data_IF_421359351314
#
_entry.id   IF_421359351314
#
_cell.length_a   1.000
_cell.length_b   1.000
_cell.length_c   1.000
_cell.angle_alpha   90.00
_cell.angle_beta   90.00
_cell.angle_gamma   90.00
#
_symmetry.space_group_name_H-M   'P 1'
#
loop_
_entity.id
_entity.type
_entity.pdbx_description
1 polymer ?
#
# COMPACT_ATOMS: atom_id res chain seq x y z
N UNK A 1 -1.56 11.07 13.48
CA UNK A 1 -0.35 10.18 13.91
C UNK A 1 -0.06 9.11 12.74
N UNK A 2 1.42 9.78 12.58
CA UNK A 2 2.75 9.14 11.41
C UNK A 2 3.22 8.35 11.71
N UNK A 3 2.88 7.16 11.63
CA UNK A 3 4.05 5.52 11.52
C UNK A 3 4.81 5.14 10.52
N UNK A 4 4.98 6.03 9.60
CA UNK A 4 5.78 6.18 8.87
C UNK A 4 7.31 6.26 9.25
N UNK A 5 8.55 5.95 8.53
CA UNK A 5 9.68 6.63 9.42
C UNK A 5 9.73 7.66 8.66
N UNK A 6 11.17 8.32 9.47
CA UNK A 6 11.57 10.06 8.81
C UNK A 6 13.05 9.33 8.88
N UNK A 7 13.62 10.45 8.40
CA UNK A 7 14.98 10.12 7.65
C UNK A 7 15.08 10.05 6.13
N UNK A 8 15.74 9.19 5.93
CA UNK A 8 15.83 8.75 4.26
C UNK A 8 14.92 8.23 3.36
N UNK A 9 13.41 8.44 4.13
CA UNK A 9 12.19 7.94 3.35
C UNK A 9 11.44 9.00 3.57
N UNK A 10 10.85 9.33 2.58
CA UNK A 10 9.27 10.66 2.07
C UNK A 10 8.70 10.64 2.68
N UNK A 11 8.42 9.30 3.17
CA UNK A 11 6.84 9.35 3.51
C UNK A 11 6.61 9.82 4.63
N UNK A 12 7.27 9.43 5.81
CA UNK A 12 6.81 10.36 7.11
C UNK A 12 6.81 11.74 7.13
N UNK A 13 7.81 12.54 6.26
CA UNK A 13 7.83 14.20 6.26
C UNK A 13 6.77 14.32 5.16
N UNK A 14 6.79 13.63 4.27
CA UNK A 14 5.73 14.24 3.30
C UNK A 14 4.48 14.32 3.88
N UNK A 15 3.70 13.44 4.79
CA UNK A 15 2.59 13.47 5.24
C UNK A 15 2.57 14.07 6.68
N UNK A 16 3.78 14.60 7.07
CA UNK A 16 4.03 15.49 8.17
C UNK A 16 3.53 17.09 7.67
N UNK A 17 4.57 17.04 6.52
CA UNK A 17 3.72 18.66 5.78
C UNK A 17 2.54 18.74 5.26
N UNK A 18 2.11 18.08 4.68
CA UNK A 18 0.90 17.79 4.31
C UNK A 18 -0.28 18.16 5.31
N UNK A 19 0.27 17.25 6.77
CA UNK A 19 -0.65 17.69 7.80
C UNK A 19 -0.87 18.96 8.49
N UNK A 20 0.48 19.91 8.44
CA UNK A 20 0.96 20.73 8.66
C UNK A 20 0.14 22.20 7.86
N UNK A 21 0.24 21.72 6.50
CA UNK A 21 0.11 22.87 5.36
C UNK A 21 -1.89 22.46 5.85
N UNK A 22 -2.29 21.41 5.99
CA UNK A 22 -4.06 21.77 6.30
C UNK A 22 -4.37 22.02 7.47
N UNK A 23 -3.36 22.33 7.85
CA UNK A 23 -3.74 23.28 9.58
C UNK A 23 -3.28 21.86 10.73
N UNK A 24 -3.81 20.53 10.45
CA UNK A 24 -3.94 19.81 11.74
C UNK A 24 -2.65 19.92 12.72
N UNK A 25 -2.42 19.08 13.73
CA UNK A 25 -1.56 18.45 14.77
C UNK A 25 -0.73 17.23 13.63
N UNK A 26 0.30 17.00 13.62
CA UNK A 26 1.08 16.02 12.77
C UNK A 26 1.77 15.33 14.48
N UNK A 27 1.63 14.06 14.49
CA UNK A 27 2.50 13.41 16.12
C UNK A 27 3.77 12.62 14.83
N UNK A 28 5.11 12.78 14.95
CA UNK A 28 6.08 12.15 14.24
C UNK A 28 6.50 11.42 14.83
N UNK A 29 5.29 10.33 15.13
CA UNK A 29 6.05 9.00 15.90
C UNK A 29 6.91 8.22 15.15
N UNK A 30 7.38 8.62 13.62
CA UNK A 30 8.27 7.61 13.27
C UNK A 30 7.18 5.83 13.59
N UNK A 31 8.37 4.97 13.08
CA UNK A 31 7.91 3.51 12.70
C UNK A 31 8.43 2.63 13.95
N UNK A 32 7.55 1.69 13.95
CA UNK A 32 7.93 0.73 15.07
C UNK A 32 7.61 1.00 16.78
N UNK A 33 7.97 0.32 17.66
CA UNK A 33 7.13 0.69 19.24
C UNK A 33 5.55 0.90 19.34
N UNK A 34 4.89 -0.32 18.89
CA UNK A 34 3.60 -0.83 18.49
C UNK A 34 2.85 0.00 20.06
N UNK A 35 3.22 -0.05 21.37
CA UNK A 35 2.89 -0.13 22.63
C UNK A 35 2.51 1.86 22.50
N UNK A 36 3.58 2.11 22.28
CA UNK A 36 3.86 3.78 22.25
C UNK A 36 3.24 4.39 21.28
N UNK A 37 3.05 3.67 20.29
CA UNK A 37 2.12 4.14 18.98
C UNK A 37 0.72 4.25 19.05
N UNK A 38 0.22 3.23 20.35
CA UNK A 38 -1.28 3.13 20.99
C UNK A 38 -0.99 4.23 21.77
N UNK A 39 -0.61 3.92 22.99
CA UNK A 39 -0.43 5.12 23.96
C UNK A 39 -0.80 7.26 23.42
N UNK A 40 0.41 7.33 22.04
CA UNK A 40 0.49 8.31 21.80
C UNK A 40 -0.83 8.71 20.87
N UNK A 41 -1.70 7.86 20.47
CA UNK A 41 -3.06 7.94 19.57
C UNK A 41 -3.95 7.95 20.51
N UNK A 42 -3.80 7.45 21.88
CA UNK A 42 -5.27 7.62 22.66
C UNK A 42 -4.63 8.73 23.58
N UNK A 43 -3.35 9.14 24.31
CA UNK A 43 -3.27 10.43 24.78
C UNK A 43 -3.50 11.82 24.41
N UNK A 44 -3.54 11.53 22.98
CA UNK A 44 -3.48 12.89 21.95
C UNK A 44 -4.36 12.76 21.13
N UNK A 45 -5.64 12.11 21.17
CA UNK A 45 -6.98 11.77 20.77
C UNK A 45 -6.62 12.25 19.47
N UNK A 46 -5.45 11.58 18.65
CA UNK A 46 -5.39 10.97 17.07
C UNK A 46 -6.29 10.81 16.40
N UNK A 47 -7.37 11.11 15.10
CA UNK A 47 -8.20 11.37 14.09
C UNK A 47 -8.23 10.55 13.49
N UNK A 48 -6.33 10.83 12.65
CA UNK A 48 -6.14 10.31 11.67
C UNK A 48 -5.03 9.21 11.59
N UNK A 49 -4.73 8.18 11.47
CA UNK A 49 -3.51 7.85 11.35
C UNK A 49 -2.58 7.16 9.69
N UNK A 50 -1.38 7.29 9.83
CA UNK A 50 -0.92 6.89 8.26
C UNK A 50 0.29 5.94 8.74
N UNK A 51 0.18 5.00 7.58
CA UNK A 51 1.08 3.77 8.24
C UNK A 51 1.45 2.49 6.82
N UNK A 52 1.80 1.92 6.16
CA UNK A 52 2.05 0.80 5.61
C UNK A 52 0.77 0.05 6.20
N UNK A 53 0.09 -0.72 5.39
CA UNK A 53 -1.01 -1.77 5.11
C UNK A 53 -1.17 -2.73 6.28
N UNK A 54 -0.24 -3.56 5.84
CA UNK A 54 0.44 -4.46 6.71
C UNK A 54 0.67 -3.85 8.46
N UNK A 55 1.48 -2.62 8.78
CA UNK A 55 1.86 -2.09 9.92
C UNK A 55 0.30 -1.74 10.36
N UNK A 56 -1.11 -1.61 9.63
CA UNK A 56 -2.02 -0.87 10.35
C UNK A 56 -2.58 -2.33 10.82
N UNK A 57 -3.13 -3.10 9.66
CA UNK A 57 -3.59 -4.59 10.68
C UNK A 57 -2.61 -4.77 11.69
N UNK A 58 -1.28 -4.87 12.37
CA UNK A 58 -0.76 -5.04 13.15
C UNK A 58 -1.19 -4.57 14.31
N UNK A 59 -1.43 -2.83 14.49
CA UNK A 59 -1.55 -1.79 15.35
C UNK A 59 -3.18 -2.43 15.57
N UNK A 60 -4.01 -2.52 14.43
CA UNK A 60 -5.19 -2.69 14.88
C UNK A 60 -5.78 -4.37 16.13
N UNK A 61 -4.84 -5.47 15.27
CA UNK A 61 -4.95 -6.57 16.11
C UNK A 61 -4.47 -6.08 17.90
N UNK A 62 -3.39 -5.23 17.88
CA UNK A 62 -2.82 -5.00 18.91
C UNK A 62 -3.64 -3.90 20.01
N UNK A 63 -4.14 -2.79 19.27
CA UNK A 63 -5.25 -2.16 19.95
C UNK A 63 -6.31 -3.56 20.58
N UNK A 64 -7.11 -4.46 20.18
CA UNK A 64 -7.67 -4.94 20.19
C UNK A 64 -7.38 -5.89 21.42
N UNK A 65 -6.06 -6.68 20.86
CA UNK A 65 -5.61 -7.46 22.29
C UNK A 65 -5.58 -6.56 23.65
N UNK A 66 -5.13 -5.55 23.62
CA UNK A 66 -4.98 -4.39 24.62
C UNK A 66 -6.32 -3.75 25.06
N UNK A 67 -7.68 -4.35 24.85
CA UNK A 67 -8.84 -3.42 24.95
C UNK A 67 -8.82 -2.20 24.88
N UNK A 68 -8.10 -1.63 23.87
CA UNK A 68 -8.23 -0.35 24.07
C UNK A 68 -9.24 0.87 22.49
N UNK A 69 -9.70 -0.11 21.88
CA UNK A 69 -10.07 0.15 20.25
C UNK A 69 -11.56 1.68 21.05
N UNK A 70 -11.99 1.38 21.84
CA UNK A 70 -13.49 2.07 22.40
C UNK A 70 -12.35 3.55 22.96
N UNK A 71 -10.91 3.59 23.11
CA UNK A 71 -10.75 5.06 23.49
C UNK A 71 -9.70 5.95 22.63
N UNK A 72 -9.83 5.48 21.49
CA UNK A 72 -9.23 5.91 19.98
C UNK A 72 -10.26 6.64 19.57
N UNK A 73 -9.62 8.00 19.26
CA UNK A 73 -10.87 8.82 18.27
C UNK A 73 -10.50 8.70 16.80
N UNK A 74 -9.97 7.75 16.34
CA UNK A 74 -9.31 7.22 15.08
C UNK A 74 -10.20 7.42 14.36
N UNK A 75 -10.79 8.07 12.89
CA UNK A 75 -11.53 7.59 11.68
C UNK A 75 -11.15 7.55 10.52
N UNK A 76 -9.69 7.71 10.24
CA UNK A 76 -9.24 7.84 8.95
C UNK A 76 -7.70 6.77 9.10
N UNK A 77 -7.70 6.02 8.11
CA UNK A 77 -6.66 5.41 7.85
C UNK A 77 -6.28 5.89 6.51
N UNK A 78 -4.31 6.26 6.78
CA UNK A 78 -3.87 6.62 4.86
C UNK A 78 -2.89 5.33 4.95
N UNK A 79 -3.31 4.59 4.03
CA UNK A 79 -2.17 3.25 4.11
C UNK A 79 -1.69 3.09 2.70
N UNK A 80 -0.47 2.57 2.89
CA UNK A 80 0.10 2.71 1.22
C UNK A 80 1.41 2.61 1.49
N UNK A 81 2.14 2.77 0.23
CA UNK A 81 3.91 2.17 0.27
C UNK A 81 4.10 0.77 -0.07
N UNK A 82 3.29 0.28 0.23
CA UNK A 82 3.16 -1.44 -0.48
C UNK A 82 1.58 -1.83 -0.93
N UNK A 83 1.59 -2.72 -1.52
CA UNK A 83 0.49 -3.58 -2.12
C UNK A 83 -0.39 -4.39 -1.12
N UNK A 84 -1.67 -3.96 -0.93
CA UNK A 84 -2.52 -4.49 -0.25
C UNK A 84 -3.99 -4.83 -0.80
N UNK A 85 -4.51 -5.81 -0.42
CA UNK A 85 -6.11 -6.67 -1.02
C UNK A 85 -7.04 -5.98 -0.45
N UNK A 86 -7.86 -5.84 -0.98
CA UNK A 86 -9.40 -5.55 -0.26
C UNK A 86 -10.25 -5.87 1.04
N UNK A 87 -9.92 -6.96 1.34
CA UNK A 87 -10.02 -7.85 2.56
C UNK A 87 -9.23 -7.62 3.41
N UNK A 88 -8.19 -7.02 3.37
CA UNK A 88 -6.65 -6.36 4.55
C UNK A 88 -7.44 -5.11 4.65
N UNK A 89 -7.83 -4.41 3.64
CA UNK A 89 -8.76 -2.72 3.99
C UNK A 89 -10.01 -2.91 5.18
N UNK A 90 -11.00 -4.25 4.54
CA UNK A 90 -11.91 -4.55 5.42
C UNK A 90 -11.71 -5.21 6.62
N UNK A 91 -10.89 -5.59 6.70
CA UNK A 91 -10.56 -6.20 8.09
C UNK A 91 -10.00 -4.92 9.46
N UNK A 92 -9.20 -4.22 8.45
CA UNK A 92 -8.69 -2.93 9.33
C UNK A 92 -9.68 -1.92 9.81
N UNK A 93 -10.50 -1.67 9.08
CA UNK A 93 -11.57 -1.18 9.34
C UNK A 93 -12.80 -1.90 10.24
N UNK A 94 -12.81 -2.80 10.07
CA UNK A 94 -13.38 -3.56 11.06
C UNK A 94 -13.06 -3.44 12.35
N UNK A 95 -11.54 -3.87 12.31
CA UNK A 95 -10.95 -3.71 13.79
C UNK A 95 -10.56 -2.48 14.80
N UNK A 96 -10.77 -1.43 13.55
CA UNK A 96 -10.23 0.04 14.33
C UNK A 96 -11.92 0.62 14.33
N UNK A 97 -13.05 0.56 13.29
CA UNK A 97 -13.63 1.35 13.10
C UNK A 97 -13.01 2.45 12.64
N UNK A 98 -12.45 2.59 12.00
CA UNK A 98 -12.29 3.43 10.59
C UNK A 98 -12.36 3.44 9.13
N UNK A 99 -12.34 4.66 8.30
CA UNK A 99 -12.02 4.39 6.85
C UNK A 99 -10.10 4.44 6.14
N UNK A 100 -10.19 3.18 5.82
CA UNK A 100 -9.16 3.34 5.39
C UNK A 100 -8.95 3.82 3.53
N UNK A 101 -8.06 4.27 3.37
CA UNK A 101 -7.40 5.13 1.87
C UNK A 101 -6.20 5.05 1.36
N UNK A 102 -6.13 4.29 0.62
CA UNK A 102 -4.81 3.73 -0.44
C UNK A 102 -3.93 5.08 -0.88
N UNK A 103 -3.24 5.60 -0.83
CA UNK A 103 -1.73 6.61 -0.77
C UNK A 103 -0.95 5.91 -1.84
N UNK A 104 -0.79 6.27 -2.63
CA UNK A 104 0.82 6.06 -4.06
C UNK A 104 1.43 7.47 -3.56
N UNK A 105 2.73 6.88 -3.85
CA UNK A 105 3.88 7.81 -4.01
C UNK A 105 5.25 6.95 -3.86
N UNK A 106 6.02 7.30 -4.38
CA UNK A 106 7.45 6.96 -4.46
C UNK A 106 8.89 8.17 -4.38
N UNK A 107 9.66 7.68 -3.68
CA UNK A 107 10.67 8.60 -3.28
C UNK A 107 11.23 9.47 -4.48
N UNK A 108 11.74 8.67 -5.63
CA UNK A 108 12.05 9.48 -6.71
C UNK A 108 11.55 10.24 -7.92
N UNK A 109 10.03 10.39 -7.43
CA UNK A 109 9.10 11.24 -8.36
C UNK A 109 8.80 12.26 -6.95
N UNK A 110 7.88 11.68 -5.73
CA UNK A 110 7.93 13.30 -4.39
C UNK A 110 7.55 12.14 -3.35
N UNK A 111 7.50 11.40 -3.40
CA UNK A 111 7.36 10.50 -2.21
C UNK A 111 5.67 10.52 -2.26
N UNK A 112 4.89 10.23 -0.89
CA UNK A 112 3.49 10.50 -0.64
C UNK A 112 2.72 10.94 -1.41
N UNK A 113 1.45 11.16 -1.96
CA UNK A 113 0.48 11.71 -2.36
C UNK A 113 0.74 11.86 -3.94
N UNK A 114 1.71 11.39 -4.45
CA UNK A 114 1.83 10.82 -6.57
C UNK A 114 -0.51 10.25 -6.81
N UNK A 115 -0.40 9.64 -5.95
CA UNK A 115 -2.16 9.65 -6.21
C UNK A 115 -2.24 9.17 -4.59
N UNK A 116 -3.90 9.19 -4.68
CA UNK A 116 -4.97 9.09 -3.42
C UNK A 116 -6.09 8.93 -3.88
N UNK A 117 -6.82 7.55 -2.75
CA UNK A 117 -8.13 6.92 -2.96
C UNK A 117 -9.09 8.50 -2.64
N UNK A 118 -10.59 8.14 -3.05
CA UNK A 118 -11.42 9.50 -2.32
C UNK A 118 -12.24 8.55 -1.67
N UNK A 119 -13.33 8.61 -0.91
CA UNK A 119 -14.52 8.14 -0.53
C UNK A 119 -15.62 6.40 -0.88
N UNK A 120 -15.15 6.69 -3.12
CA UNK A 120 -15.84 6.00 -3.60
C UNK A 120 -14.88 4.87 -4.00
N UNK A 121 -13.50 4.27 -2.86
CA UNK A 121 -12.40 4.10 -3.70
C UNK A 121 -12.23 2.67 -4.52
N UNK A 122 -12.58 3.95 -5.95
CA UNK A 122 -12.30 3.78 -7.35
C UNK A 122 -11.31 3.82 -7.90
N UNK A 123 -10.45 3.56 -7.21
CA UNK A 123 -8.75 3.74 -7.70
C UNK A 123 -8.57 4.81 -7.34
N UNK A 124 -7.03 5.76 -7.42
CA UNK A 124 -6.57 6.62 -6.63
C UNK A 124 -6.14 7.62 -7.68
N UNK A 125 -6.78 8.94 -7.42
CA UNK A 125 -6.31 9.99 -8.11
C UNK A 125 -5.12 10.36 -8.13
N UNK A 126 -4.50 10.60 -9.55
CA UNK A 126 -3.39 11.00 -10.46
C UNK A 126 -3.35 12.54 -9.74
N UNK A 127 -2.55 13.40 -9.30
CA UNK A 127 -2.31 14.76 -8.81
C UNK A 127 -2.12 15.25 -10.18
N UNK A 128 -2.60 15.31 -11.22
CA UNK A 128 -1.64 15.60 -12.79
C UNK A 128 -1.51 16.91 -12.84
N UNK A 129 -1.32 18.05 -12.27
CA UNK A 129 -0.75 19.04 -11.99
C UNK A 129 0.85 19.26 -11.69
N UNK A 130 0.95 18.05 -11.09
CA UNK A 130 2.29 17.52 -10.63
C UNK A 130 3.15 16.38 -11.38
N UNK A 131 2.44 15.94 -11.58
CA UNK A 131 2.56 14.43 -12.39
C UNK A 131 1.30 13.78 -13.54
N UNK A 132 2.23 13.96 -14.87
CA UNK A 132 1.43 13.74 -15.73
C UNK A 132 1.62 11.94 -15.82
N UNK A 133 0.96 11.42 -15.90
CA UNK A 133 0.80 9.68 -15.84
C UNK A 133 0.70 9.25 -17.26
N UNK A 134 1.05 7.79 -17.37
CA UNK A 134 0.67 7.27 -18.69
C UNK A 134 1.32 5.94 -18.49
N UNK A 135 0.69 4.65 -18.99
CA UNK A 135 0.47 3.38 -18.72
C UNK A 135 0.61 2.82 -20.05
N UNK A 136 1.74 2.18 -20.28
CA UNK A 136 2.32 1.45 -21.32
C UNK A 136 2.60 0.07 -21.40
N UNK A 137 2.06 -0.68 -22.18
CA UNK A 137 2.29 -2.28 -22.55
C UNK A 137 3.72 -2.11 -22.52
N UNK A 138 4.35 -3.83 -21.61
CA UNK A 138 5.80 -3.54 -21.02
C UNK A 138 6.58 -4.05 -22.62
N UNK A 139 5.79 -4.86 -23.28
CA UNK A 139 6.62 -5.66 -24.19
C UNK A 139 6.44 -4.61 -25.64
N UNK A 140 6.01 -3.46 -25.69
CA UNK A 140 6.21 -2.86 -27.28
C UNK A 140 6.17 -1.40 -26.23
N UNK A 141 5.80 -0.87 -25.56
CA UNK A 141 6.04 0.48 -24.98
C UNK A 141 4.76 1.23 -25.58
N UNK A 142 3.91 0.82 -26.39
CA UNK A 142 3.00 1.29 -26.86
C UNK A 142 1.68 2.03 -25.62
N UNK A 143 0.96 2.78 -25.82
CA UNK A 143 0.20 3.40 -24.77
C UNK A 143 -1.07 2.33 -24.42
N UNK A 144 -1.52 2.03 -23.25
CA UNK A 144 -2.63 1.12 -23.19
C UNK A 144 -3.88 2.11 -23.43
N UNK A 145 -5.03 1.08 -23.94
CA UNK A 145 -6.37 1.95 -23.26
C UNK A 145 -6.52 2.49 -21.99
N UNK A 146 -7.77 2.49 -21.81
CA UNK A 146 -8.14 2.71 -20.51
C UNK A 146 -8.54 1.76 -19.61
N UNK A 147 -8.56 1.46 -18.44
CA UNK A 147 -8.80 0.29 -18.00
C UNK A 147 -7.68 -1.22 -18.52
N UNK A 148 -6.68 -1.01 -19.65
CA UNK A 148 -5.95 -1.98 -19.57
C UNK A 148 -4.55 -2.14 -19.06
N UNK A 149 -4.17 -3.06 -18.60
CA UNK A 149 -3.35 -3.03 -17.63
C UNK A 149 -1.45 -2.88 -18.12
N UNK A 150 -0.92 -2.27 -17.68
CA UNK A 150 0.35 -1.92 -18.47
C UNK A 150 1.04 -1.57 -17.12
N UNK A 151 2.79 -0.63 -17.69
CA UNK A 151 3.54 -0.06 -16.76
C UNK A 151 3.57 1.04 -16.26
N UNK A 152 3.00 1.85 -15.15
CA UNK A 152 3.34 3.14 -14.75
C UNK A 152 4.40 3.74 -14.87
N UNK A 153 3.95 5.14 -15.77
CA UNK A 153 4.74 5.77 -15.86
C UNK A 153 4.28 7.04 -15.47
N UNK A 154 5.90 7.99 -15.16
CA UNK A 154 5.62 9.48 -14.87
C UNK A 154 6.55 10.22 -15.30
N UNK A 155 6.19 11.63 -15.66
CA UNK A 155 6.68 12.74 -16.20
C UNK A 155 6.55 13.63 -14.58
N UNK A 156 7.71 14.81 -14.33
CA UNK A 156 7.26 15.33 -13.51
C UNK A 156 7.43 17.11 -14.22
N UNK A 157 5.73 17.66 -13.25
CA UNK A 157 6.06 18.81 -14.10
C UNK A 157 6.37 19.83 -13.84
N UNK A 158 6.21 20.01 -12.05
CA UNK A 158 7.09 20.88 -11.49
C UNK A 158 7.61 20.64 -10.69
N UNK A 159 8.71 19.53 -10.65
CA UNK A 159 9.99 19.25 -9.75
C UNK A 159 10.98 19.64 -10.51
N UNK A 160 11.58 20.68 -9.45
CA UNK A 160 12.73 21.39 -10.38
C UNK A 160 14.40 20.63 -10.00
N UNK A 161 14.20 19.65 -8.78
CA UNK A 161 15.16 18.99 -8.38
C UNK A 161 15.28 17.96 -8.58
N UNK A 162 16.10 17.16 -9.63
CA UNK A 162 16.00 15.92 -10.81
C UNK A 162 14.47 15.94 -10.93
N UNK A 163 14.06 16.75 -11.87
CA UNK A 163 13.38 16.01 -12.74
C UNK A 163 13.12 15.21 -13.48
N UNK A 164 12.40 14.61 -13.35
CA UNK A 164 11.89 13.21 -14.12
C UNK A 164 11.03 13.04 -15.47
N UNK A 165 11.40 12.92 -16.63
CA UNK A 165 10.41 12.64 -17.92
C UNK A 165 11.02 11.37 -18.22
N UNK A 166 9.38 10.59 -18.57
CA UNK A 166 8.63 9.37 -18.54
C UNK A 166 9.64 8.20 -17.75
N UNK A 167 9.62 8.50 -16.22
CA UNK A 167 9.96 7.35 -15.58
C UNK A 167 9.34 6.12 -15.33
N UNK A 168 10.00 5.39 -15.58
CA UNK A 168 9.11 3.86 -15.34
C UNK A 168 9.32 3.38 -14.17
N UNK A 169 8.24 3.15 -13.09
CA UNK A 169 7.81 3.20 -11.82
C UNK A 169 8.09 1.45 -11.67
N UNK A 170 7.71 0.63 -12.54
CA UNK A 170 7.61 -0.78 -13.16
C UNK A 170 6.66 -1.21 -12.18
N UNK A 171 6.03 -0.37 -11.72
CA UNK A 171 4.17 -0.80 -10.77
C UNK A 171 3.38 -0.79 -12.39
N UNK A 172 2.66 -2.20 -12.27
CA UNK A 172 1.87 -2.68 -13.33
C UNK A 172 -0.04 -2.08 -12.46
N UNK A 173 -0.34 -1.05 -13.24
CA UNK A 173 -1.75 -0.76 -13.24
C UNK A 173 -2.40 -0.78 -14.68
N UNK A 174 -3.58 0.20 -14.03
CA UNK A 174 -4.27 0.82 -15.42
C UNK A 174 -4.90 2.15 -14.91
N UNK A 175 -5.07 2.99 -16.01
CA UNK A 175 -5.72 4.01 -16.00
C UNK A 175 -7.00 4.21 -16.48
N UNK A 176 -7.88 5.40 -16.05
CA UNK A 176 -9.10 5.40 -15.96
C UNK A 176 -9.20 6.75 -16.20
N UNK A 177 -9.63 7.55 -17.27
CA UNK A 177 -10.27 9.63 -17.69
C UNK A 177 -11.64 9.62 -17.22
N UNK A 178 -11.87 8.67 -16.89
CA UNK A 178 -14.08 8.68 -16.59
C UNK A 178 -13.81 9.96 -15.16
N UNK A 179 -15.13 10.41 -15.31
CA UNK A 179 -15.08 11.59 -13.89
C UNK A 179 -15.65 10.38 -12.81
N UNK A 180 -15.13 10.88 -12.22
CA UNK A 180 -15.19 9.73 -10.82
C UNK A 180 -16.54 10.48 -10.19
N UNK A 181 -17.39 10.12 -9.43
CA UNK A 181 -18.43 10.10 -8.86
C UNK A 181 -18.78 11.27 -7.42
N UNK A 182 -17.09 11.29 -6.82
CA UNK A 182 -16.52 12.31 -6.08
C UNK A 182 -16.65 14.07 -6.64
N UNK A 183 -16.99 13.59 -7.96
CA UNK A 183 -17.03 14.89 -8.99
C UNK A 183 -15.64 15.20 -9.06
N UNK A 184 -14.23 14.88 -8.87
CA UNK A 184 -12.71 15.05 -9.58
C UNK A 184 -12.90 14.65 -10.95
N UNK A 185 -12.39 15.60 -11.92
CA UNK A 185 -12.13 15.05 -12.99
C UNK A 185 -10.02 14.73 -13.36
N UNK A 186 -10.06 14.51 -12.21
CA UNK A 186 -8.66 13.64 -11.87
C UNK A 186 -8.60 12.02 -12.63
N UNK A 187 -7.14 11.92 -13.41
CA UNK A 187 -7.23 10.77 -13.80
C UNK A 187 -7.28 9.50 -12.55
N UNK A 188 -7.63 8.33 -12.50
CA UNK A 188 -7.27 7.16 -11.40
C UNK A 188 -6.59 6.31 -11.85
N UNK A 189 -5.55 5.59 -11.15
CA UNK A 189 -5.07 4.81 -11.33
C UNK A 189 -6.11 3.69 -10.72
N UNK A 190 -5.56 2.45 -10.91
CA UNK A 190 -6.45 1.51 -10.48
C UNK A 190 -5.43 0.85 -8.89
N UNK A 191 -5.94 -0.66 -8.31
CA UNK A 191 -5.17 -1.41 -7.46
C UNK A 191 -3.81 -1.78 -8.07
N UNK A 192 -2.79 -1.88 -7.53
CA UNK A 192 -1.60 -2.22 -8.29
C UNK A 192 -1.59 -4.04 -8.40
N UNK A 193 -1.11 -4.24 -9.60
CA UNK A 193 -1.11 -5.72 -10.40
C UNK A 193 0.11 -6.39 -9.45
N UNK A 194 0.99 -5.69 -8.87
CA UNK A 194 2.73 -5.90 -8.80
C UNK A 194 3.26 -5.69 -9.78
N UNK A 195 4.47 -5.70 -9.72
CA UNK A 195 6.19 -4.61 -10.02
C UNK A 195 5.98 -5.55 -11.67
N UNK A 196 6.63 -5.13 -12.65
CA UNK A 196 7.28 -5.78 -13.70
C UNK A 196 8.73 -6.51 -13.30
N UNK A 197 9.38 -6.18 -12.07
CA UNK A 197 11.06 -6.42 -11.38
C UNK A 197 10.32 -7.22 -10.57
N UNK A 198 9.03 -7.79 -9.69
CA UNK A 198 8.84 -8.64 -8.88
C UNK A 198 8.27 -9.84 -8.82
N UNK A 199 7.59 -9.80 -10.64
CA UNK A 199 7.15 -11.07 -11.00
C UNK A 199 8.32 -11.94 -10.79
N UNK A 200 7.83 -13.61 -10.22
CA UNK A 200 8.31 -14.67 -10.71
C UNK A 200 7.71 -15.52 -11.64
N UNK A 201 8.76 -15.98 -12.77
CA UNK A 201 8.11 -17.46 -13.67
C UNK A 201 8.54 -18.44 -12.85
N UNK A 202 7.85 -19.20 -12.46
CA UNK A 202 7.21 -20.73 -12.13
C UNK A 202 6.82 -21.31 -12.83
N UNK A 203 7.93 -22.65 -13.76
CA UNK A 203 7.63 -23.61 -14.48
C UNK A 203 6.56 -22.53 -15.68
N UNK A 204 7.25 -21.60 -16.09
CA UNK A 204 6.46 -21.02 -17.40
C UNK A 204 5.09 -20.11 -16.66
N UNK A 205 5.01 -20.28 -15.38
CA UNK A 205 3.54 -19.54 -15.05
C UNK A 205 4.40 -18.04 -14.17
N UNK A 206 3.69 -16.76 -14.76
CA UNK A 206 4.03 -15.42 -14.34
C UNK A 206 3.15 -15.86 -12.43
N UNK A 207 3.68 -15.43 -11.65
CA UNK A 207 3.17 -15.80 -10.17
C UNK A 207 3.98 -14.00 -9.83
N UNK A 208 2.92 -13.48 -9.22
CA UNK A 208 3.02 -12.03 -8.33
C UNK A 208 2.82 -12.38 -6.81
N UNK A 209 3.71 -11.65 -6.02
CA UNK A 209 3.31 -11.79 -4.80
C UNK A 209 2.04 -11.21 -4.28
N UNK A 210 1.04 -10.55 -4.72
CA UNK A 210 -0.04 -10.30 -4.61
C UNK A 210 -1.32 -11.64 -4.36
N UNK A 211 -0.70 -12.16 -5.57
CA UNK A 211 -1.54 -13.17 -5.57
C UNK A 211 -1.50 -14.23 -4.67
N UNK A 212 -0.57 -14.33 -4.46
CA UNK A 212 -0.32 -15.55 -2.95
C UNK A 212 -1.01 -15.10 -2.02
N UNK A 213 -0.45 -13.62 -1.44
CA UNK A 213 -1.10 -13.20 -0.90
C UNK A 213 -2.59 -13.06 -0.69
N UNK A 214 -3.78 -12.66 -1.72
CA UNK A 214 -4.85 -12.99 -1.79
C UNK A 214 -5.16 -14.22 -1.60
N UNK A 215 -4.89 -15.87 -1.83
CA UNK A 215 -4.83 -17.02 -2.24
C UNK A 215 -4.99 -16.97 -0.35
N UNK A 216 -3.99 -16.39 0.61
CA UNK A 216 -3.87 -17.12 1.75
C UNK A 216 -4.92 -16.62 2.53
N UNK A 217 -5.27 -15.07 2.46
CA UNK A 217 -6.35 -14.08 2.86
C UNK A 217 -7.14 -14.98 2.76
N UNK A 218 -7.84 -15.84 1.67
CA UNK A 218 -8.71 -16.58 1.09
C UNK A 218 -9.12 -17.93 2.10
N UNK A 219 -7.88 -18.66 2.60
CA UNK A 219 -7.80 -20.10 3.03
C UNK A 219 -8.82 -19.47 4.64
N UNK A 220 -8.31 -18.48 5.14
CA UNK A 220 -9.26 -18.15 6.55
C UNK A 220 -8.36 -19.18 7.52
N UNK A 221 -9.24 -19.21 8.51
CA UNK A 221 -8.72 -20.05 9.96
C UNK A 221 -7.04 -19.75 10.46
N UNK A 222 -7.45 -18.57 10.95
CA UNK A 222 -5.58 -17.62 11.53
C UNK A 222 -4.51 -17.95 10.71
N UNK A 223 -4.58 -17.89 9.51
CA UNK A 223 -3.27 -17.73 8.60
C UNK A 223 -3.26 -16.10 8.62
N UNK A 224 -1.87 -15.61 9.45
CA UNK A 224 -1.42 -14.37 8.83
C UNK A 224 -1.40 -13.87 8.02
N UNK A 225 -1.62 -12.97 7.46
CA UNK A 225 -0.90 -11.99 6.11
C UNK A 225 0.67 -12.05 5.95
N UNK A 226 1.49 -12.71 7.12
CA UNK A 226 3.07 -12.58 6.82
C UNK A 226 3.24 -13.94 6.46
N UNK A 227 4.18 -13.70 5.21
CA UNK A 227 4.69 -14.62 4.82
C UNK A 227 6.05 -14.74 3.57
N UNK A 228 6.63 -15.96 3.04
CA UNK A 228 8.05 -15.77 2.57
C UNK A 228 7.85 -16.47 1.69
N UNK A 229 8.09 -15.68 0.28
CA UNK A 229 8.04 -16.49 -1.02
C UNK A 229 9.61 -16.89 -0.65
N UNK A 230 9.63 -18.29 -0.91
CA UNK A 230 11.56 -19.03 -1.64
C UNK A 230 11.29 -19.65 -3.05
N UNK A 231 11.93 -19.68 -3.95
CA UNK A 231 11.98 -20.05 -5.06
C UNK A 231 13.36 -20.27 -4.79
N UNK A 232 13.65 -21.93 -5.35
CA UNK A 232 14.38 -22.98 -5.22
C UNK A 232 14.65 -23.36 -6.21
N UNK A 233 15.49 -24.34 -7.37
CA UNK A 233 15.60 -25.27 -8.36
C UNK A 233 16.14 -26.48 -7.67
N UNK A 234 14.89 -27.51 -7.80
CA UNK A 234 14.97 -28.70 -7.34
C UNK A 234 15.15 -29.96 -8.74
N UNK A 235 16.13 -30.48 -9.10
CA UNK A 235 15.81 -31.15 -10.36
C UNK A 235 15.97 -31.00 -11.42
N UNK A 236 16.31 -29.83 -11.75
CA UNK A 236 15.63 -28.64 -13.20
C UNK A 236 14.87 -27.89 -13.05
N UNK A 237 14.08 -28.08 -12.26
CA UNK A 237 12.95 -27.39 -11.61
C UNK A 237 12.75 -26.43 -10.95
N UNK A 238 11.59 -25.46 -11.21
CA UNK A 238 11.97 -24.19 -10.14
C UNK A 238 10.50 -24.66 -9.13
N UNK A 239 10.95 -24.65 -7.98
CA UNK A 239 10.08 -24.75 -6.71
C UNK A 239 9.61 -23.67 -6.45
N UNK A 240 8.89 -23.41 -5.75
CA UNK A 240 8.10 -22.30 -5.01
C UNK A 240 7.58 -23.16 -3.74
N UNK A 241 7.87 -22.29 -2.57
CA UNK A 241 7.93 -22.81 -1.20
C UNK A 241 7.37 -21.37 -0.69
N UNK A 242 5.95 -21.51 0.22
CA UNK A 242 5.54 -20.16 0.80
C UNK A 242 5.32 -20.67 2.12
N UNK A 243 6.21 -19.88 3.05
CA UNK A 243 6.20 -20.33 4.12
C UNK A 243 5.31 -18.86 4.75
N UNK A 244 4.53 -19.52 5.74
CA UNK A 244 3.07 -18.90 6.42
C UNK A 244 3.52 -18.63 7.69
N UNK A 245 3.16 -17.37 8.14
CA UNK A 245 3.17 -17.18 9.92
C UNK A 245 1.52 -17.64 10.50
N UNK A 246 1.19 -18.49 10.97
CA UNK A 246 0.05 -18.93 12.00
C UNK A 246 0.25 -18.49 13.38
N UNK A 247 -0.89 -18.07 13.83
CA UNK A 247 -1.35 -17.65 14.70
C UNK A 247 -0.43 -17.71 16.43
N UNK A 248 0.23 -17.08 16.93
CA UNK A 248 1.49 -17.73 17.82
C UNK A 248 0.92 -18.03 19.00
N UNK A 249 0.02 -19.21 18.44
CA UNK A 249 0.47 -20.15 20.00
C UNK A 249 0.99 -21.90 19.58
N UNK A 250 1.44 -21.75 18.07
CA UNK A 250 2.72 -22.83 18.56
C UNK A 250 3.24 -22.69 16.87
N UNK A 251 4.89 -22.70 17.36
CA UNK A 251 6.02 -22.68 16.16
C UNK A 251 6.02 -24.04 15.08
N UNK A 252 4.91 -24.33 14.70
CA UNK A 252 5.15 -25.18 13.63
C UNK A 252 4.64 -24.67 11.78
N UNK A 253 5.66 -23.99 11.70
CA UNK A 253 5.44 -23.82 10.08
C UNK A 253 5.02 -24.98 9.01
N UNK A 254 4.21 -24.96 8.81
CA UNK A 254 3.50 -25.98 7.83
C UNK A 254 4.26 -25.59 6.15
N UNK A 255 5.10 -26.73 5.76
CA UNK A 255 5.83 -26.53 4.31
C UNK A 255 4.29 -26.99 3.34
N UNK A 256 3.88 -25.68 2.72
CA UNK A 256 3.31 -26.34 1.25
C UNK A 256 4.36 -26.66 0.43
N UNK A 257 3.50 -27.40 -0.86
CA UNK A 257 4.80 -28.20 -1.61
C UNK A 257 3.87 -28.53 -2.92
#
# INVERSE_FOLDING_TARGET
HICYGYGLFTGGMGLDFGARKLGAMAIPMSAGNTKRQLMCMEDFGATAFACTPSYALYLAEAANEAGIVDKLQLKVGINGAEPWTEEMRLKIEELLDVNCFDIYGLCEVTGPGVALECIHHNGMHVYEDYFYPEVLNPADNSHCADGEIGELVFTTLAKEGMPLLRYRTKDLTSIDHSTCECGRTLPRISKFKGRTDDMKVIRGVNVFPTQVETALLSVGGGVAPHYLMIVDRENNLDVLTVMVAVSYTHLTLPTIR
#
